data_IF_469314196158
#
_entry.id   IF_469314196158
#
_cell.length_a   1.000
_cell.length_b   1.000
_cell.length_c   1.000
_cell.angle_alpha   90.00
_cell.angle_beta   90.00
_cell.angle_gamma   90.00
#
_symmetry.space_group_name_H-M   'P 1'
#
loop_
_entity.id
_entity.type
_entity.pdbx_description
1 polymer ?
#
# COMPACT_ATOMS: atom_id res chain seq x y z
N UNK A 1 11.71 29.30 21.99
CA UNK A 1 12.06 27.92 21.50
C UNK A 1 10.44 27.36 20.77
N UNK A 2 10.48 27.51 19.07
CA UNK A 2 9.71 26.94 18.43
C UNK A 2 9.55 25.37 19.31
N UNK A 3 8.14 24.68 19.09
CA UNK A 3 8.00 23.37 19.34
C UNK A 3 8.29 22.64 18.36
N UNK A 4 9.44 22.25 18.14
CA UNK A 4 10.32 21.29 16.73
C UNK A 4 9.17 20.60 16.17
N UNK A 5 8.77 20.96 14.89
CA UNK A 5 7.79 20.14 14.31
C UNK A 5 8.06 18.71 14.44
N UNK A 6 7.43 17.91 15.50
CA UNK A 6 7.61 16.22 15.42
C UNK A 6 7.38 15.75 14.43
N UNK A 7 8.88 15.18 13.68
CA UNK A 7 8.52 14.66 12.63
C UNK A 7 7.64 13.71 12.64
N UNK A 8 6.28 13.94 12.07
CA UNK A 8 5.57 12.96 11.94
C UNK A 8 5.64 12.15 10.93
N UNK A 9 6.24 11.17 11.46
CA UNK A 9 7.10 10.00 10.73
C UNK A 9 5.65 9.34 9.97
N UNK A 10 6.39 9.45 8.50
CA UNK A 10 4.49 9.28 7.69
C UNK A 10 5.13 7.58 7.33
N UNK A 11 5.09 6.85 8.67
CA UNK A 11 5.20 5.23 8.22
C UNK A 11 3.94 4.90 8.16
N UNK A 12 3.84 3.67 6.99
CA UNK A 12 3.10 2.37 7.54
C UNK A 12 3.30 1.94 8.59
N UNK A 13 3.03 2.07 9.94
CA UNK A 13 3.17 1.47 11.14
C UNK A 13 1.93 0.05 10.92
N UNK A 14 1.30 0.32 10.31
CA UNK A 14 -0.01 -1.19 10.22
C UNK A 14 -0.31 -1.66 9.32
N UNK A 15 -0.46 -2.89 8.85
CA UNK A 15 -1.09 -3.90 7.81
C UNK A 15 -2.43 -3.04 7.25
N UNK A 16 -3.11 -2.36 8.20
CA UNK A 16 -4.75 -1.56 7.53
C UNK A 16 -4.19 -0.25 6.95
N UNK A 17 -2.83 0.27 7.31
CA UNK A 17 -2.53 1.53 6.48
C UNK A 17 -1.84 1.07 5.50
N UNK A 18 -1.46 0.14 5.20
CA UNK A 18 -0.66 -0.42 3.74
C UNK A 18 -1.72 -1.30 3.15
N UNK A 19 -2.44 -1.91 3.60
CA UNK A 19 -4.03 -2.43 2.28
C UNK A 19 -4.83 -1.04 2.04
N UNK A 20 -4.94 0.19 2.98
CA UNK A 20 -5.25 1.08 2.46
C UNK A 20 -4.44 1.71 1.20
N UNK A 21 -3.40 1.83 1.51
CA UNK A 21 -2.72 3.01 0.29
C UNK A 21 -2.46 2.14 -0.74
N UNK A 22 -2.57 0.48 -0.87
CA UNK A 22 -2.47 0.05 -2.00
C UNK A 22 -3.90 -0.03 -2.73
N UNK A 23 -4.80 -0.23 -1.92
CA UNK A 23 -5.91 0.09 -2.58
C UNK A 23 -6.08 1.49 -3.16
N UNK A 24 -5.90 2.43 -2.78
CA UNK A 24 -5.67 4.07 -3.49
C UNK A 24 -5.12 3.63 -4.78
N UNK A 25 -3.68 2.90 -4.64
CA UNK A 25 -3.03 2.71 -5.60
C UNK A 25 -3.99 2.15 -6.73
N UNK A 26 -4.46 0.96 -6.49
CA UNK A 26 -5.35 0.05 -7.92
C UNK A 26 -6.26 1.05 -8.44
N UNK A 27 -6.93 1.62 -7.21
CA UNK A 27 -8.07 2.38 -8.06
C UNK A 27 -7.81 3.81 -8.55
N UNK A 28 -6.52 4.62 -8.44
CA UNK A 28 -6.10 4.99 -9.08
C UNK A 28 -5.43 4.61 -10.86
N UNK A 29 -4.65 3.31 -10.36
CA UNK A 29 -3.90 2.60 -11.90
C UNK A 29 -5.26 2.45 -13.02
N UNK A 30 -6.22 1.85 -12.52
CA UNK A 30 -7.21 1.58 -13.34
C UNK A 30 -8.65 2.07 -12.88
N UNK A 31 -9.21 2.75 -14.21
CA UNK A 31 -10.19 3.32 -14.20
C UNK A 31 -11.42 2.38 -14.21
N UNK A 32 -12.73 2.79 -13.74
CA UNK A 32 -13.94 2.26 -13.48
C UNK A 32 -13.58 0.60 -12.45
N UNK A 33 -12.61 0.63 -11.82
CA UNK A 33 -12.97 -0.53 -10.47
C UNK A 33 -14.01 0.46 -9.23
N UNK A 34 -14.33 -0.14 -8.08
CA UNK A 34 -14.42 0.07 -7.14
C UNK A 34 -13.68 -0.29 -6.20
N UNK A 35 -13.80 0.05 -4.95
CA UNK A 35 -13.10 -0.61 -3.54
C UNK A 35 -13.78 -1.86 -3.32
N UNK A 36 -14.87 -2.27 -3.54
CA UNK A 36 -15.56 -3.10 -3.23
C UNK A 36 -15.31 -4.11 -4.02
N UNK A 37 -14.90 -4.11 -5.40
CA UNK A 37 -14.07 -4.67 -6.38
C UNK A 37 -13.11 -5.59 -5.62
N UNK A 38 -12.23 -4.68 -4.77
CA UNK A 38 -11.15 -5.23 -4.98
C UNK A 38 -10.85 -5.95 -3.44
N UNK A 39 -10.03 -7.20 -3.33
CA UNK A 39 -10.19 -8.40 -2.08
C UNK A 39 -8.65 -8.47 -2.20
N UNK A 40 -8.05 -8.27 -0.67
CA UNK A 40 -7.06 -8.28 -0.34
C UNK A 40 -6.50 -9.86 -0.15
N UNK A 41 -5.70 -10.23 -0.72
CA UNK A 41 -5.57 -11.89 -1.18
C UNK A 41 -4.37 -12.16 0.22
N UNK A 42 -3.29 -11.96 -0.06
CA UNK A 42 -2.43 -11.34 0.74
C UNK A 42 -1.33 -10.16 1.00
N UNK A 43 -0.88 -10.03 2.52
CA UNK A 43 -0.13 -8.87 3.18
C UNK A 43 1.03 -9.72 3.57
N UNK A 44 1.90 -8.90 3.27
CA UNK A 44 3.29 -9.22 4.12
C UNK A 44 4.06 -8.26 4.41
N UNK A 45 4.90 -7.72 5.60
CA UNK A 45 5.66 -7.13 5.96
C UNK A 45 7.41 -8.03 5.69
N UNK A 46 8.17 -6.84 5.00
CA UNK A 46 9.41 -7.43 5.19
C UNK A 46 10.41 -6.33 6.06
N UNK A 47 10.49 -7.05 7.53
CA UNK A 47 11.28 -6.90 8.70
C UNK A 47 12.85 -6.04 7.69
N UNK A 48 13.47 -7.09 6.77
CA UNK A 48 14.54 -6.45 6.03
C UNK A 48 14.60 -5.41 5.75
N UNK A 49 13.76 -4.97 4.82
CA UNK A 49 13.55 -3.90 4.03
C UNK A 49 12.76 -2.82 4.67
N UNK A 50 12.30 -3.21 5.67
CA UNK A 50 10.99 -2.74 5.81
C UNK A 50 9.72 -1.96 5.29
N UNK A 51 9.70 -2.36 4.01
CA UNK A 51 8.68 -2.65 3.13
C UNK A 51 7.35 -3.50 3.48
N UNK A 52 6.09 -3.05 2.83
CA UNK A 52 4.93 -3.47 2.81
C UNK A 52 4.78 -3.95 1.31
N UNK A 53 4.44 -5.22 1.34
CA UNK A 53 3.37 -6.24 0.12
C UNK A 53 2.30 -6.17 0.41
N UNK A 54 1.51 -6.30 -0.52
CA UNK A 54 0.04 -6.22 -0.63
C UNK A 54 -0.41 -7.00 -2.32
N UNK A 55 -0.78 -8.18 -2.02
CA UNK A 55 -1.09 -8.32 -3.03
C UNK A 55 -2.74 -8.72 -3.35
N UNK A 56 -3.56 -7.69 -4.54
CA UNK A 56 -5.07 -7.65 -4.13
C UNK A 56 -5.33 -8.28 -5.56
N UNK A 57 -6.16 -8.62 -5.35
CA UNK A 57 -7.51 -8.91 -6.18
C UNK A 57 -8.36 -8.09 -7.02
N UNK A 58 -9.16 -8.26 -8.00
CA UNK A 58 -10.09 -7.35 -8.59
C UNK A 58 -10.28 -8.34 -10.26
N UNK A 59 -11.90 -8.13 -10.15
CA UNK A 59 -12.30 -9.20 -11.17
C UNK A 59 -11.11 -10.37 -11.67
N UNK A 60 -10.91 -10.65 -12.47
CA UNK A 60 -9.81 -11.95 -13.32
C UNK A 60 -8.18 -11.50 -13.04
N UNK A 61 -8.21 -10.13 -12.17
CA UNK A 61 -6.60 -9.44 -12.35
C UNK A 61 -6.02 -9.71 -10.84
N UNK A 62 -4.63 -10.29 -10.97
CA UNK A 62 -4.07 -10.41 -9.05
C UNK A 62 -3.18 -8.93 -9.58
N UNK A 63 -2.75 -8.44 -8.62
CA UNK A 63 -1.78 -7.34 -8.64
C UNK A 63 -0.77 -7.61 -7.21
N UNK A 64 0.50 -7.67 -7.29
CA UNK A 64 1.08 -7.07 -6.09
C UNK A 64 1.75 -6.10 -6.03
N UNK A 65 1.39 -5.22 -4.98
CA UNK A 65 1.65 -3.87 -4.76
C UNK A 65 3.10 -3.62 -3.77
N UNK A 66 4.00 -3.13 -3.78
CA UNK A 66 5.25 -3.01 -3.21
C UNK A 66 5.20 -1.42 -2.29
N UNK A 67 5.11 -0.99 -1.46
CA UNK A 67 5.55 -0.13 -0.95
C UNK A 67 6.30 0.39 0.36
N UNK A 68 7.10 1.30 0.17
CA UNK A 68 8.19 1.76 1.22
C UNK A 68 7.16 2.32 2.52
N UNK A 69 7.70 2.00 3.10
CA UNK A 69 6.76 2.24 4.68
C UNK A 69 7.17 3.06 5.25
N UNK A 70 8.80 4.25 5.21
CA UNK A 70 8.98 5.00 5.78
C UNK A 70 8.44 6.42 4.96
N UNK A 71 8.25 6.34 3.82
CA UNK A 71 7.54 7.32 3.14
C UNK A 71 6.17 7.62 2.96
N UNK A 72 5.31 5.95 2.97
CA UNK A 72 4.53 5.93 2.48
C UNK A 72 3.77 5.80 1.43
N UNK A 73 4.43 5.80 0.02
CA UNK A 73 4.76 5.71 -0.73
C UNK A 73 4.61 4.14 -1.86
N UNK A 74 3.59 4.56 -2.79
CA UNK A 74 4.05 2.80 -3.53
C UNK A 74 4.58 3.23 -4.37
N UNK A 75 5.74 1.99 -4.55
CA UNK A 75 6.80 2.24 -4.98
C UNK A 75 6.72 1.33 -6.54
N UNK A 76 5.94 0.06 -6.07
CA UNK A 76 5.93 -0.69 -7.63
C UNK A 76 4.21 -1.02 -7.47
N UNK A 77 3.53 -1.59 -8.63
CA UNK A 77 2.45 -2.31 -9.09
C UNK A 77 2.45 -3.12 -9.73
N UNK A 78 2.74 -4.59 -9.72
CA UNK A 78 3.29 -5.75 -10.83
C UNK A 78 2.24 -6.59 -10.92
N UNK A 79 1.40 -6.90 -12.01
CA UNK A 79 0.63 -7.79 -12.99
C UNK A 79 0.99 -9.39 -12.59
N UNK A 80 0.12 -10.41 -12.04
CA UNK A 80 0.48 -11.42 -11.90
C UNK A 80 -0.51 -12.34 -12.92
#
# INVERSE_FOLDING_TARGET
>A
MSPGVGLMKRRLETEKQAVALAVSGILKKYEGITQDQIKTLETKYDSDSGDWYVALGFGEKRTVVKMDSVHATISEINEI
#
